data_IF_835655402652
#
_entry.id   IF_835655402652
#
_cell.length_a   1.000
_cell.length_b   1.000
_cell.length_c   1.000
_cell.angle_alpha   90.00
_cell.angle_beta   90.00
_cell.angle_gamma   90.00
#
_symmetry.space_group_name_H-M   'P 1'
#
loop_
_entity.id
_entity.type
_entity.pdbx_description
1 polymer ?
#
# COMPACT_ATOMS: atom_id res chain seq x y z
N UNK A 1 16.12 -18.58 11.86
CA UNK A 1 14.57 -18.78 12.09
C UNK A 1 14.31 -17.05 12.16
N UNK A 2 14.55 -15.94 11.17
CA UNK A 2 14.24 -14.99 11.32
C UNK A 2 13.96 -13.85 10.34
N UNK A 3 13.47 -14.50 9.36
CA UNK A 3 12.85 -13.60 8.00
C UNK A 3 11.48 -13.29 8.01
N UNK A 4 10.50 -13.97 8.94
CA UNK A 4 9.34 -13.82 8.21
C UNK A 4 8.68 -12.43 8.34
N UNK A 5 9.45 -11.38 9.21
CA UNK A 5 8.70 -9.84 9.35
C UNK A 5 9.67 -9.45 7.83
N UNK A 6 10.51 -9.48 7.04
CA UNK A 6 10.58 -9.08 5.51
C UNK A 6 9.78 -9.02 4.51
N UNK A 7 9.57 -10.73 4.25
CA UNK A 7 8.68 -11.19 3.43
C UNK A 7 7.48 -10.69 3.76
N UNK A 8 6.70 -10.34 4.96
CA UNK A 8 5.06 -9.90 5.06
C UNK A 8 5.08 -8.07 3.87
N UNK A 9 6.18 -7.48 4.25
CA UNK A 9 6.20 -6.52 4.14
C UNK A 9 6.50 -6.27 2.12
N UNK A 10 7.08 -7.14 1.74
CA UNK A 10 7.21 -7.24 0.17
C UNK A 10 6.44 -7.38 -0.44
N UNK A 11 5.40 -8.79 0.44
CA UNK A 11 4.61 -9.36 -0.60
C UNK A 11 3.58 -7.71 -0.47
N UNK A 12 2.97 -7.24 0.79
CA UNK A 12 2.27 -5.82 1.04
C UNK A 12 2.71 -5.10 -0.66
N UNK A 13 3.94 -4.79 -0.56
CA UNK A 13 4.83 -4.35 -1.63
C UNK A 13 4.40 -4.34 -3.10
N UNK A 14 4.24 -5.46 -2.93
CA UNK A 14 4.38 -5.76 -4.84
C UNK A 14 2.38 -6.12 -5.27
N UNK A 15 2.13 -6.68 -4.27
CA UNK A 15 0.35 -5.80 -4.31
C UNK A 15 0.23 -5.06 -4.28
N UNK A 16 0.78 -3.47 -3.84
CA UNK A 16 0.64 -2.62 -4.20
C UNK A 16 1.14 -2.27 -5.27
N UNK A 17 2.06 -2.51 -6.09
CA UNK A 17 2.38 -1.89 -7.15
C UNK A 17 1.63 -2.72 -8.51
N UNK A 18 1.46 -3.50 -7.94
CA UNK A 18 -0.07 -4.58 -8.86
C UNK A 18 -1.14 -3.94 -9.17
N UNK A 19 -1.74 -2.98 -7.79
CA UNK A 19 -2.90 -2.19 -8.26
C UNK A 19 -2.46 -1.15 -8.73
N UNK A 20 -1.15 -0.36 -8.22
CA UNK A 20 -1.21 1.09 -9.48
C UNK A 20 -0.46 1.04 -10.61
N UNK A 21 -0.33 -0.14 -10.89
CA UNK A 21 0.52 -0.26 -12.31
C UNK A 21 -1.18 -0.59 -13.01
N UNK A 22 -2.23 -1.37 -12.66
CA UNK A 22 -3.61 -1.13 -13.08
C UNK A 22 -4.46 -0.07 -13.30
N UNK A 23 -4.35 0.75 -11.80
CA UNK A 23 -5.17 1.66 -12.06
C UNK A 23 -4.62 2.97 -12.87
N UNK A 24 -2.90 2.90 -12.88
CA UNK A 24 -2.57 4.05 -13.85
C UNK A 24 -2.16 3.83 -15.07
N UNK A 25 -2.32 2.23 -15.32
CA UNK A 25 -2.11 1.94 -16.48
C UNK A 25 -0.63 2.26 -17.13
N UNK A 26 0.01 2.03 -16.31
CA UNK A 26 1.77 2.15 -15.83
C UNK A 26 2.67 1.11 -15.52
N UNK A 27 3.23 0.61 -16.25
CA UNK A 27 4.20 -0.99 -16.21
C UNK A 27 5.07 -0.41 -15.08
N UNK A 28 5.85 0.80 -15.15
CA UNK A 28 7.02 1.14 -14.56
C UNK A 28 6.99 2.32 -13.31
N UNK A 29 6.13 1.62 -12.63
CA UNK A 29 6.07 2.03 -11.12
C UNK A 29 6.75 1.50 -9.94
N UNK A 30 7.66 2.79 -10.06
CA UNK A 30 8.49 2.73 -8.44
C UNK A 30 8.33 2.58 -7.06
N UNK A 31 8.62 1.90 -6.32
CA UNK A 31 7.98 1.79 -5.20
C UNK A 31 8.48 3.49 -4.55
N UNK A 32 9.40 4.06 -4.57
CA UNK A 32 9.60 5.32 -4.12
C UNK A 32 9.18 6.78 -4.34
N UNK A 33 8.46 5.96 -5.73
CA UNK A 33 7.97 7.00 -6.44
C UNK A 33 6.31 7.59 -6.15
N UNK A 34 6.34 9.00 -6.10
CA UNK A 34 4.47 9.47 -5.82
C UNK A 34 4.08 9.08 -6.19
N UNK A 35 2.63 8.54 -5.90
CA UNK A 35 1.77 8.72 -6.84
C UNK A 35 1.31 9.71 -7.65
N UNK A 36 1.13 10.79 -7.27
CA UNK A 36 0.75 11.94 -8.29
C UNK A 36 2.15 12.61 -9.23
N UNK A 37 3.12 12.22 -8.61
CA UNK A 37 4.35 12.22 -10.00
C UNK A 37 4.54 11.47 -10.64
N UNK A 38 3.33 10.18 -10.67
CA UNK A 38 3.61 8.88 -11.21
C UNK A 38 2.24 9.53 -12.18
N UNK A 39 1.53 10.29 -12.17
CA UNK A 39 0.59 10.98 -13.19
C UNK A 39 -1.31 10.34 -12.61
N UNK A 40 -1.00 10.19 -11.10
CA UNK A 40 -2.11 9.48 -10.27
C UNK A 40 -2.87 10.91 -9.94
N UNK A 41 -4.07 10.95 -9.53
CA UNK A 41 -4.91 12.21 -9.02
C UNK A 41 -6.64 11.05 -8.44
N UNK A 42 -7.04 12.23 -7.62
CA UNK A 42 -8.07 12.28 -6.71
C UNK A 42 -8.94 10.66 -6.74
N UNK A 43 -9.08 10.83 -7.69
CA UNK A 43 -10.28 9.76 -8.62
C UNK A 43 -9.23 8.23 -8.70
N UNK A 44 -8.23 8.33 -9.42
CA UNK A 44 -7.33 7.26 -9.17
C UNK A 44 -6.65 6.69 -7.88
N UNK A 45 -6.75 7.59 -6.60
CA UNK A 45 -6.40 6.94 -5.44
C UNK A 45 -7.15 6.71 -4.54
N UNK A 46 -8.60 7.05 -5.39
CA UNK A 46 -9.64 6.36 -4.53
C UNK A 46 -10.05 4.95 -5.26
N UNK A 47 -9.93 4.91 -6.48
CA UNK A 47 -9.69 3.75 -7.19
C UNK A 47 -8.78 2.65 -6.50
N UNK A 48 -7.31 3.30 -6.50
CA UNK A 48 -6.42 2.10 -5.61
C UNK A 48 -6.82 1.90 -4.14
N UNK A 49 -7.51 2.83 -3.39
CA UNK A 49 -8.11 3.10 -2.04
C UNK A 49 -9.28 1.36 -1.82
N UNK A 50 -9.72 1.59 -2.68
CA UNK A 50 -11.17 0.24 -3.28
C UNK A 50 -10.06 -0.73 -3.64
N UNK A 51 -9.25 -1.16 -4.34
CA UNK A 51 -8.30 -2.16 -4.77
C UNK A 51 -7.79 -2.35 -3.32
N UNK A 52 -7.18 -1.86 -2.43
CA UNK A 52 -6.44 -2.18 -2.19
C UNK A 52 -7.41 -2.82 -0.41
N UNK A 53 -8.52 -1.96 0.28
CA UNK A 53 -9.15 -2.72 0.80
C UNK A 53 -9.91 -4.04 0.18
N UNK A 54 -10.21 -4.18 -0.78
CA UNK A 54 -10.80 -5.53 -1.86
C UNK A 54 -9.96 -6.79 -1.37
N UNK A 55 -8.37 -6.31 -2.12
CA UNK A 55 -7.50 -7.43 -2.03
C UNK A 55 -7.03 -7.67 -0.89
N UNK A 56 -6.89 -6.75 -0.02
CA UNK A 56 -6.05 -7.34 1.23
C UNK A 56 -6.60 -7.17 2.80
N UNK A 57 -7.93 -6.87 2.66
CA UNK A 57 -9.06 -6.15 3.82
C UNK A 57 -7.75 -5.65 5.26
N UNK A 58 -7.44 -4.96 5.00
CA UNK A 58 -6.59 -3.85 5.83
C UNK A 58 -7.33 -2.60 5.94
N UNK A 59 -7.38 -2.45 7.29
CA UNK A 59 -8.02 -1.46 7.82
C UNK A 59 -7.29 -0.13 7.64
N UNK A 60 -7.30 0.13 6.42
CA UNK A 60 -6.61 1.85 5.90
C UNK A 60 -7.67 2.81 5.93
N UNK A 61 -7.46 3.98 6.17
CA UNK A 61 -8.31 5.39 5.90
C UNK A 61 -7.45 5.56 4.61
N UNK A 62 -8.63 6.29 3.50
CA UNK A 62 -8.02 7.19 2.24
C UNK A 62 -6.88 8.13 2.76
N UNK A 63 -7.25 8.37 3.44
CA UNK A 63 -6.16 9.66 4.43
C UNK A 63 -4.74 9.19 4.58
N UNK A 64 -4.67 7.83 5.06
CA UNK A 64 -3.41 7.10 5.17
C UNK A 64 -2.60 7.52 3.30
N UNK A 65 -3.33 6.89 2.15
CA UNK A 65 -3.33 7.06 1.00
C UNK A 65 -2.52 8.12 0.61
N UNK A 66 -2.79 9.33 0.67
CA UNK A 66 -2.60 10.78 0.88
C UNK A 66 -1.32 11.25 2.25
N UNK A 67 -1.44 10.88 3.01
CA UNK A 67 -0.10 11.16 3.68
C UNK A 67 1.15 9.77 3.40
N UNK A 68 0.87 8.76 2.74
CA UNK A 68 1.69 7.85 2.56
C UNK A 68 1.34 7.54 1.11
N UNK A 69 1.81 8.75 0.32
CA UNK A 69 1.85 8.80 -1.17
C UNK A 69 3.00 7.60 -2.25
N UNK A 70 3.74 7.02 -1.51
CA UNK A 70 4.68 5.95 -2.01
C UNK A 70 4.43 4.44 -1.78
N UNK A 71 4.73 3.50 -2.70
CA UNK A 71 3.67 2.14 -2.16
C UNK A 71 5.09 1.88 -1.12
N UNK A 72 5.95 2.35 -0.57
CA UNK A 72 7.54 2.26 0.42
C UNK A 72 6.73 2.71 1.68
N UNK A 73 6.03 3.49 1.61
CA UNK A 73 5.58 4.18 2.63
C UNK A 73 3.97 3.58 3.29
N UNK A 74 3.12 3.06 2.10
CA UNK A 74 2.01 2.70 2.29
C UNK A 74 2.09 1.03 2.81
N UNK A 75 3.35 0.46 2.28
CA UNK A 75 3.27 -1.12 2.35
C UNK A 75 3.92 -1.04 4.22
N UNK A 76 5.12 0.16 4.45
CA UNK A 76 4.97 0.12 6.20
C UNK A 76 3.62 0.09 6.57
N UNK A 77 3.46 1.23 6.14
CA UNK A 77 1.70 1.67 7.19
C UNK A 77 0.80 0.41 7.73
N UNK A 78 0.93 -0.31 6.10
CA UNK A 78 0.04 -1.57 6.31
C UNK A 78 0.28 -2.75 7.32
N UNK A 79 1.61 -3.09 7.02
CA UNK A 79 2.78 -3.91 7.82
C UNK A 79 2.44 -3.44 9.12
N UNK A 80 2.83 -2.31 9.72
CA UNK A 80 2.65 -1.61 11.01
C UNK A 80 1.11 -1.78 11.60
N UNK A 81 0.26 -1.43 11.16
CA UNK A 81 -1.48 -1.71 10.87
C UNK A 81 -1.97 -3.36 11.13
N UNK A 82 -1.10 -3.93 10.86
CA UNK A 82 -1.23 -6.06 11.02
C UNK A 82 -0.51 -5.95 11.83
N UNK A 83 0.55 -5.68 11.87
CA UNK A 83 1.61 -5.93 12.99
C UNK A 83 1.56 -5.43 14.68
N UNK A 84 0.59 -4.41 14.51
CA UNK A 84 -0.12 -3.82 16.11
C UNK A 84 -1.52 -4.19 15.96
N UNK A 85 -2.12 -4.66 15.09
CA UNK A 85 -3.50 -5.71 15.73
C UNK A 85 -2.92 -7.21 15.80
N UNK A 86 -1.70 -7.85 15.95
CA UNK A 86 -1.06 -8.59 16.58
C UNK A 86 -0.35 -8.35 17.81
N UNK A 87 -0.43 -6.82 18.22
CA UNK A 87 0.04 -6.62 19.44
C UNK A 87 -0.90 -5.58 20.34
N UNK A 88 -2.36 -5.42 19.99
CA UNK A 88 -3.07 -5.05 21.53
C UNK A 88 -3.45 -5.95 22.32
N UNK A 89 -2.87 -5.89 22.94
CA UNK A 89 -3.21 -6.53 24.59
C UNK A 89 -3.95 -5.41 25.63
N UNK A 90 -5.08 -6.53 26.55
CA UNK A 90 -5.73 -5.40 27.42
C UNK A 90 -7.13 -5.48 26.55
#
# INVERSE_FOLDING_TARGET
MSDDKNTLSAEIENNIISIWRTVLNNQDVSPLENFFDAGGNSLLMSKVYREIKNKMDVPISIVDLFQYPTVRMLSQRIHDVHAGRTGSKA
#
